data_IF_696222232874
#
_entry.id   IF_696222232874
#
_cell.length_a   1.000
_cell.length_b   1.000
_cell.length_c   1.000
_cell.angle_alpha   90.00
_cell.angle_beta   90.00
_cell.angle_gamma   90.00
#
_symmetry.space_group_name_H-M   'P 1'
#
loop_
_entity.id
_entity.type
_entity.pdbx_description
1 polymer ?
#
# COMPACT_ATOMS: atom_id res chain seq x y z
N UNK A 1 -21.02 37.57 -17.39
CA UNK A 1 -19.74 37.90 -17.49
C UNK A 1 -19.30 37.27 -16.33
N UNK A 2 -17.56 37.29 -16.73
CA UNK A 2 -17.07 37.40 -15.74
C UNK A 2 -16.95 36.17 -14.65
N UNK A 3 -15.84 35.51 -13.98
CA UNK A 3 -14.47 35.41 -14.84
C UNK A 3 -13.63 34.21 -13.69
N UNK A 4 -13.62 33.32 -13.23
CA UNK A 4 -12.31 32.12 -12.60
C UNK A 4 -11.30 33.07 -11.68
N UNK A 5 -11.44 32.67 -11.21
CA UNK A 5 -9.61 32.90 -10.25
C UNK A 5 -9.42 31.41 -9.04
N UNK A 6 -8.68 30.36 -9.13
CA UNK A 6 -8.92 29.59 -7.99
C UNK A 6 -7.30 29.59 -8.21
N UNK A 7 -6.86 29.74 -6.91
CA UNK A 7 -5.76 29.72 -6.13
C UNK A 7 -5.51 28.13 -5.89
N UNK A 8 -5.08 27.38 -6.42
CA UNK A 8 -4.55 26.24 -6.02
C UNK A 8 -3.01 25.73 -5.95
N UNK A 9 -2.15 26.22 -4.93
CA UNK A 9 -0.91 25.40 -4.41
C UNK A 9 -0.69 24.58 -4.81
N UNK A 10 0.37 24.22 -6.21
CA UNK A 10 0.97 22.89 -6.30
C UNK A 10 2.04 22.55 -5.74
N UNK A 11 1.81 21.47 -4.91
CA UNK A 11 2.59 21.27 -3.67
C UNK A 11 3.24 20.06 -5.22
N UNK A 12 4.32 20.10 -5.46
CA UNK A 12 5.06 19.21 -6.66
C UNK A 12 6.19 18.15 -5.28
N UNK A 13 4.52 17.11 -5.04
CA UNK A 13 5.43 15.97 -4.64
C UNK A 13 5.76 14.98 -5.93
N UNK A 14 6.32 14.29 -5.71
CA UNK A 14 6.39 13.22 -6.56
C UNK A 14 5.78 12.06 -5.79
N UNK A 15 4.40 12.30 -6.15
CA UNK A 15 3.11 11.07 -6.04
C UNK A 15 3.25 9.85 -6.08
N UNK A 16 3.91 8.97 -5.74
CA UNK A 16 3.45 7.56 -6.19
C UNK A 16 1.79 7.98 -6.09
N UNK A 17 1.79 7.16 -7.45
CA UNK A 17 0.21 6.78 -7.80
C UNK A 17 -0.33 5.39 -7.43
N UNK A 18 -1.01 5.85 -6.19
CA UNK A 18 -1.69 4.88 -5.48
C UNK A 18 -2.30 3.74 -6.92
N UNK A 19 -2.95 4.63 -8.11
CA UNK A 19 -3.65 3.61 -9.11
C UNK A 19 -3.00 2.38 -9.26
N UNK A 20 -1.52 2.50 -9.37
CA UNK A 20 -0.57 1.04 -9.43
C UNK A 20 -1.19 0.06 -8.81
N UNK A 21 -1.84 0.20 -7.67
CA UNK A 21 -2.28 -0.66 -6.77
C UNK A 21 -3.47 -0.95 -6.77
N UNK A 22 -4.48 -0.20 -7.31
CA UNK A 22 -6.18 -0.57 -6.79
C UNK A 22 -6.30 -0.83 -8.29
N UNK A 23 -5.70 -1.11 -9.38
CA UNK A 23 -6.13 -1.56 -10.59
C UNK A 23 -7.38 -0.71 -11.07
N UNK A 24 -7.43 0.67 -10.84
CA UNK A 24 -7.89 1.48 -11.57
C UNK A 24 -6.66 2.57 -12.48
N UNK A 25 -6.30 1.70 -13.61
CA UNK A 25 -5.06 2.54 -14.49
C UNK A 25 -5.76 3.30 -15.50
N UNK A 26 -7.36 3.64 -15.34
CA UNK A 26 -7.92 4.74 -16.42
C UNK A 26 -8.30 4.31 -17.72
N UNK A 27 -8.30 3.14 -17.88
CA UNK A 27 -8.76 2.46 -19.04
C UNK A 27 -7.59 2.34 -20.06
N UNK A 28 -5.93 2.24 -19.31
CA UNK A 28 -5.13 1.99 -20.26
C UNK A 28 -5.55 0.44 -20.70
N UNK A 29 -5.22 -0.43 -19.89
CA UNK A 29 -6.01 -1.72 -20.22
C UNK A 29 -6.51 -1.94 -21.11
N UNK A 30 -7.52 -1.27 -21.04
CA UNK A 30 -9.04 -1.37 -22.10
C UNK A 30 -8.47 -0.66 -23.51
N UNK A 31 -7.56 0.41 -23.15
CA UNK A 31 -7.01 0.87 -24.53
C UNK A 31 -6.42 -0.29 -25.28
N UNK A 32 -5.24 -0.97 -24.75
CA UNK A 32 -4.40 -2.12 -24.88
C UNK A 32 -4.72 -3.62 -25.63
N UNK A 33 -5.93 -3.69 -24.61
CA UNK A 33 -6.56 -4.89 -25.13
C UNK A 33 -7.35 -4.52 -26.91
N UNK A 34 -7.78 -2.95 -26.89
CA UNK A 34 -8.70 -2.79 -27.81
C UNK A 34 -7.84 -2.66 -29.16
N UNK A 35 -6.60 -1.74 -29.01
CA UNK A 35 -5.21 -2.18 -29.56
C UNK A 35 -4.89 -3.28 -30.53
N UNK A 36 -4.65 -4.38 -29.06
CA UNK A 36 -4.40 -5.90 -29.57
C UNK A 36 -5.60 -6.32 -30.43
N UNK A 37 -6.97 -6.31 -30.11
CA UNK A 37 -8.08 -6.94 -30.72
C UNK A 37 -7.91 -6.07 -32.16
N UNK A 38 -7.40 -4.80 -32.29
CA UNK A 38 -7.44 -4.17 -33.56
C UNK A 38 -6.44 -4.96 -34.81
N UNK A 39 -5.09 -5.43 -34.14
CA UNK A 39 -3.86 -5.77 -34.78
C UNK A 39 -4.65 -7.16 -35.23
N UNK A 40 -5.00 -8.03 -34.09
CA UNK A 40 -5.58 -9.22 -34.51
C UNK A 40 -6.58 -8.89 -35.38
N UNK A 41 -7.19 -7.88 -36.02
CA UNK A 41 -8.60 -8.21 -36.67
C UNK A 41 -7.50 -7.14 -37.90
N UNK A 42 -6.66 -6.90 -38.05
CA UNK A 42 -6.16 -6.26 -38.82
C UNK A 42 -5.21 -7.50 -39.62
N UNK A 43 -4.48 -8.31 -38.60
CA UNK A 43 -3.86 -9.88 -38.96
C UNK A 43 -4.98 -10.64 -39.70
N UNK A 44 -6.02 -10.48 -38.99
CA UNK A 44 -6.98 -11.85 -40.09
C UNK A 44 -7.67 -11.28 -41.08
N UNK A 45 -7.61 -9.47 -41.12
CA UNK A 45 -8.37 -8.85 -42.72
C UNK A 45 -6.98 -9.20 -43.15
N UNK A 46 -5.93 -8.97 -43.05
CA UNK A 46 -4.61 -9.08 -44.29
C UNK A 46 -4.37 -10.21 -44.45
N UNK A 47 -4.82 -11.88 -43.23
CA UNK A 47 -4.57 -13.04 -44.06
C UNK A 47 -6.16 -13.22 -45.05
N UNK A 48 -7.21 -12.91 -44.80
CA UNK A 48 -8.51 -13.00 -45.52
C UNK A 48 -8.31 -12.23 -46.76
N UNK A 49 -7.54 -10.99 -47.12
CA UNK A 49 -7.58 -10.50 -48.46
C UNK A 49 -6.54 -10.82 -49.26
N UNK A 50 -5.44 -12.13 -48.86
CA UNK A 50 -4.36 -12.70 -49.71
C UNK A 50 -4.23 -13.53 -48.96
N UNK A 51 -4.73 -14.98 -48.75
CA UNK A 51 -5.46 -16.27 -48.41
C UNK A 51 -6.47 -16.94 -48.36
N UNK A 52 -7.35 -16.50 -49.28
CA UNK A 52 -8.75 -17.39 -49.55
C UNK A 52 -8.71 -17.84 -51.26
N UNK A 53 -7.94 -18.66 -51.31
CA UNK A 53 -8.24 -19.35 -52.82
C UNK A 53 -6.99 -20.37 -53.51
N UNK A 54 -5.70 -20.91 -52.66
CA UNK A 54 -5.48 -21.72 -53.69
C UNK A 54 -5.95 -23.04 -53.32
N UNK A 55 -6.97 -22.74 -54.58
CA UNK A 55 -7.84 -24.11 -55.01
C UNK A 55 -6.60 -24.90 -55.73
N UNK A 56 -5.83 -25.94 -54.68
CA UNK A 56 -5.10 -26.80 -55.47
C UNK A 56 -5.91 -27.68 -56.79
N UNK A 57 -6.06 -26.92 -57.77
CA UNK A 57 -5.73 -27.74 -59.40
C UNK A 57 -4.71 -27.34 -59.99
N UNK A 58 -3.69 -28.80 -60.67
CA UNK A 58 -2.57 -28.49 -60.85
C UNK A 58 -2.05 -28.20 -62.30
N UNK A 59 -3.12 -27.43 -62.92
CA UNK A 59 -2.68 -27.09 -63.60
C UNK A 59 -3.68 -25.84 -64.60
N UNK A 60 -3.33 -24.87 -64.05
CA UNK A 60 -3.97 -23.57 -64.42
C UNK A 60 -2.48 -22.38 -64.89
N UNK A 61 -1.66 -22.71 -66.02
CA UNK A 61 -0.57 -21.73 -65.84
C UNK A 61 -0.85 -20.90 -65.89
N UNK A 62 -0.03 -19.93 -65.08
CA UNK A 62 -0.54 -18.70 -65.05
C UNK A 62 1.19 -17.62 -65.13
N UNK A 63 0.72 -17.23 -66.86
CA UNK A 63 1.97 -17.29 -67.38
C UNK A 63 2.80 -15.65 -66.64
N UNK A 64 2.38 -15.48 -65.67
CA UNK A 64 3.06 -14.33 -64.82
C UNK A 64 4.32 -14.91 -64.07
N UNK A 65 4.17 -15.90 -64.18
CA UNK A 65 5.85 -16.59 -63.58
C UNK A 65 6.51 -16.99 -63.96
N UNK A 66 6.80 -16.86 -65.40
CA UNK A 66 7.72 -17.21 -66.57
C UNK A 66 8.77 -16.05 -66.51
N UNK A 67 8.50 -15.21 -66.26
CA UNK A 67 9.44 -14.17 -65.91
C UNK A 67 10.44 -13.68 -64.91
N UNK A 68 9.98 -14.26 -64.20
CA UNK A 68 10.66 -15.27 -62.73
C UNK A 68 11.65 -16.42 -62.70
N UNK A 69 11.56 -17.44 -63.98
CA UNK A 69 12.03 -18.29 -64.19
C UNK A 69 13.51 -17.95 -64.71
N UNK A 70 14.57 -19.16 -64.04
CA UNK A 70 16.35 -18.91 -64.31
C UNK A 70 16.14 -19.08 -65.48
N UNK A 71 17.21 -18.10 -66.21
CA UNK A 71 16.69 -18.09 -67.92
C UNK A 71 17.72 -19.57 -67.88
N UNK A 72 17.27 -20.28 -69.19
CA UNK A 72 17.96 -21.34 -69.25
C UNK A 72 18.89 -21.33 -70.41
N UNK A 73 20.36 -22.18 -70.12
CA UNK A 73 21.11 -21.94 -71.11
C UNK A 73 20.98 -21.41 -72.61
N UNK A 74 20.02 -22.93 -72.62
CA UNK A 74 19.29 -22.25 -74.64
C UNK A 74 19.37 -20.85 -75.01
N UNK A 75 18.91 -20.25 -73.60
CA UNK A 75 17.82 -19.07 -73.76
C UNK A 75 19.64 -17.61 -74.03
N UNK A 76 20.33 -17.97 -73.42
CA UNK A 76 21.66 -17.48 -73.38
C UNK A 76 22.65 -17.41 -74.55
N UNK A 77 22.10 -18.97 -74.97
CA UNK A 77 22.53 -19.63 -76.82
C UNK A 77 22.16 -18.94 -77.57
N UNK A 78 20.94 -18.13 -77.47
CA UNK A 78 20.08 -17.51 -78.56
C UNK A 78 20.44 -15.97 -79.01
N UNK A 79 20.60 -15.58 -77.66
CA UNK A 79 21.01 -13.98 -77.62
C UNK A 79 22.31 -13.36 -78.57
N UNK A 80 21.99 -12.26 -79.20
CA UNK A 80 23.60 -11.59 -79.68
C UNK A 80 24.37 -11.59 -78.62
N UNK A 81 25.65 -11.37 -78.70
CA UNK A 81 27.04 -10.95 -78.22
C UNK A 81 26.45 -9.77 -77.37
N UNK A 82 26.67 -8.30 -78.15
CA UNK A 82 25.54 -7.37 -77.50
C UNK A 82 24.62 -7.27 -76.38
N UNK A 83 23.39 -8.77 -76.16
CA UNK A 83 22.35 -7.97 -75.55
C UNK A 83 22.93 -9.27 -73.79
N UNK A 84 24.01 -10.01 -74.62
CA UNK A 84 24.29 -10.69 -73.44
C UNK A 84 25.47 -10.06 -72.20
N UNK A 85 26.16 -8.82 -72.75
CA UNK A 85 26.98 -7.78 -72.37
C UNK A 85 26.42 -6.60 -71.74
N UNK A 86 25.16 -6.11 -72.35
CA UNK A 86 24.19 -5.63 -71.09
C UNK A 86 23.62 -6.41 -70.40
N UNK A 87 23.31 -7.84 -70.48
CA UNK A 87 22.46 -8.54 -69.45
C UNK A 87 23.78 -8.36 -68.11
N UNK A 88 24.82 -8.50 -68.33
CA UNK A 88 26.10 -8.77 -67.84
C UNK A 88 25.86 -7.60 -66.80
N UNK A 89 26.46 -6.52 -67.38
CA UNK A 89 26.13 -5.31 -66.70
C UNK A 89 25.16 -5.17 -66.05
N UNK A 90 23.75 -5.32 -66.60
CA UNK A 90 22.77 -5.20 -65.46
C UNK A 90 22.69 -6.32 -64.34
N UNK A 91 22.84 -7.03 -64.32
CA UNK A 91 23.27 -8.10 -63.40
C UNK A 91 24.18 -7.68 -62.64
N UNK A 92 25.25 -7.24 -62.81
CA UNK A 92 26.40 -6.73 -62.17
C UNK A 92 26.21 -5.29 -61.10
N UNK A 93 25.51 -4.60 -61.73
CA UNK A 93 24.17 -3.38 -61.34
C UNK A 93 23.26 -3.54 -59.75
N UNK A 94 22.40 -4.87 -60.30
CA UNK A 94 21.44 -5.35 -59.53
C UNK A 94 22.11 -6.36 -58.29
N UNK A 95 23.60 -6.70 -58.86
CA UNK A 95 24.02 -7.21 -57.53
C UNK A 95 24.77 -6.41 -56.65
N UNK A 96 25.12 -5.28 -56.87
CA UNK A 96 25.99 -4.17 -56.25
C UNK A 96 24.82 -3.39 -55.10
N UNK A 97 23.44 -3.40 -56.26
CA UNK A 97 22.40 -2.39 -55.48
C UNK A 97 21.78 -3.67 -54.59
N UNK A 98 21.70 -4.87 -54.25
CA UNK A 98 21.32 -5.56 -53.83
C UNK A 98 22.45 -5.77 -52.34
N UNK A 99 23.59 -5.45 -52.96
CA UNK A 99 25.13 -5.71 -51.83
C UNK A 99 24.55 -4.63 -51.28
N UNK A 100 24.56 -3.39 -51.48
CA UNK A 100 24.00 -2.17 -50.35
C UNK A 100 22.59 -2.32 -49.43
N UNK A 101 21.67 -2.87 -50.26
CA UNK A 101 20.91 -3.05 -49.26
C UNK A 101 21.09 -3.79 -48.16
N UNK A 102 21.54 -5.22 -48.50
CA UNK A 102 21.63 -5.83 -47.25
C UNK A 102 22.46 -5.79 -46.64
N UNK A 103 23.89 -4.85 -46.82
CA UNK A 103 24.54 -4.09 -45.74
C UNK A 103 23.87 -3.20 -44.98
N UNK A 104 23.29 -2.35 -45.51
CA UNK A 104 22.55 -1.32 -44.77
C UNK A 104 21.27 -2.00 -44.00
N UNK A 105 20.51 -2.91 -44.58
CA UNK A 105 20.02 -3.99 -43.79
C UNK A 105 20.33 -3.88 -41.93
N UNK A 106 21.55 -4.64 -42.00
CA UNK A 106 22.27 -5.65 -41.43
C UNK A 106 23.26 -4.62 -40.66
N UNK A 107 23.14 -3.20 -40.87
CA UNK A 107 23.25 -1.98 -40.10
C UNK A 107 22.60 -1.71 -39.29
N UNK A 108 20.64 -1.86 -39.95
CA UNK A 108 20.03 -1.21 -39.22
C UNK A 108 19.17 -2.17 -38.40
N UNK A 109 19.66 -3.22 -38.48
CA UNK A 109 19.13 -4.47 -37.76
C UNK A 109 20.04 -4.69 -36.67
N UNK A 110 21.40 -4.49 -36.71
CA UNK A 110 22.06 -4.82 -35.91
C UNK A 110 22.33 -3.37 -34.36
N UNK A 111 21.98 -2.23 -34.93
CA UNK A 111 21.78 -0.96 -34.69
C UNK A 111 20.41 -0.92 -33.84
N UNK A 112 19.24 -1.63 -34.06
CA UNK A 112 18.25 -1.51 -33.25
C UNK A 112 18.10 -2.72 -32.46
N UNK A 113 18.85 -3.69 -32.81
CA UNK A 113 19.22 -4.88 -31.61
C UNK A 113 19.77 -4.53 -30.56
N UNK A 114 21.08 -3.69 -30.58
CA UNK A 114 21.84 -2.92 -29.80
C UNK A 114 20.79 -2.22 -28.97
N UNK A 115 20.52 -1.47 -29.22
CA UNK A 115 19.73 -0.43 -28.37
C UNK A 115 18.63 -1.69 -27.84
N UNK A 116 17.93 -2.64 -28.27
CA UNK A 116 16.84 -3.35 -27.54
C UNK A 116 17.25 -4.27 -26.09
N UNK A 117 18.49 -4.58 -26.46
CA UNK A 117 19.46 -4.98 -25.67
C UNK A 117 19.71 -4.46 -24.42
N UNK A 118 19.94 -3.11 -24.91
CA UNK A 118 20.97 -2.08 -23.81
C UNK A 118 18.92 -1.85 -22.98
N UNK A 119 18.32 -1.58 -23.86
CA UNK A 119 16.47 -1.02 -22.96
C UNK A 119 16.25 -2.00 -22.09
N UNK A 120 16.73 -3.65 -22.94
CA UNK A 120 16.23 -4.95 -21.47
C UNK A 120 17.13 -4.77 -20.47
N UNK A 121 18.36 -4.36 -20.51
CA UNK A 121 19.06 -4.48 -19.63
C UNK A 121 19.26 -3.26 -18.47
N UNK A 122 18.77 -2.39 -18.63
CA UNK A 122 17.99 -1.48 -17.78
C UNK A 122 16.78 -1.44 -17.41
N UNK A 123 15.93 -1.90 -18.09
CA UNK A 123 14.76 -2.14 -17.72
C UNK A 123 15.18 -3.45 -16.49
N UNK A 124 15.72 -4.47 -16.63
CA UNK A 124 16.16 -5.47 -15.49
C UNK A 124 17.06 -4.84 -14.54
N UNK A 125 17.94 -4.00 -14.79
CA UNK A 125 18.48 -3.32 -13.73
C UNK A 125 17.50 -2.54 -13.03
N UNK A 126 16.56 -1.29 -13.47
CA UNK A 126 15.76 -0.66 -12.77
C UNK A 126 14.71 -2.14 -12.08
N UNK A 127 14.27 -2.58 -12.08
CA UNK A 127 13.56 -3.92 -12.06
C UNK A 127 13.85 -4.83 -10.59
N UNK A 128 15.47 -4.89 -10.87
CA UNK A 128 16.18 -5.47 -9.47
C UNK A 128 16.24 -4.59 -8.14
N UNK A 129 16.71 -3.33 -8.76
CA UNK A 129 16.34 -1.99 -7.48
C UNK A 129 15.07 -1.53 -7.08
N UNK A 130 14.23 -1.52 -8.01
CA UNK A 130 12.73 -2.09 -7.32
C UNK A 130 12.13 -2.89 -6.34
N UNK A 131 13.01 -4.41 -6.55
CA UNK A 131 12.40 -5.59 -5.91
C UNK A 131 12.96 -5.08 -4.47
N UNK A 132 14.66 -4.45 -4.92
CA UNK A 132 15.39 -4.11 -3.21
C UNK A 132 14.73 -3.12 -2.32
N UNK A 133 14.15 -2.12 -2.67
CA UNK A 133 13.28 -1.27 -2.10
C UNK A 133 12.23 -2.30 -1.90
N UNK A 134 11.87 -2.84 -2.36
CA UNK A 134 10.37 -3.08 -2.37
C UNK A 134 10.51 -3.93 -0.87
N UNK A 135 12.04 -5.01 -0.91
CA UNK A 135 11.99 -6.05 0.41
C UNK A 135 12.79 -5.41 0.95
N UNK A 136 13.41 -4.42 1.04
CA UNK A 136 13.98 -3.28 2.44
C UNK A 136 12.49 -2.46 3.43
N UNK A 137 11.65 -2.11 2.15
CA UNK A 137 10.36 -1.45 3.15
C UNK A 137 9.37 -2.40 3.79
N UNK A 138 9.32 -3.87 2.78
CA UNK A 138 8.31 -5.22 3.72
C UNK A 138 9.25 -5.72 4.70
N UNK A 139 10.33 -5.17 5.39
CA UNK A 139 11.40 -5.74 6.12
C UNK A 139 10.52 -4.60 7.08
N UNK A 140 10.81 -3.55 7.14
CA UNK A 140 10.73 -2.43 8.03
C UNK A 140 9.57 -2.38 8.56
N UNK A 141 8.22 -3.01 7.78
CA UNK A 141 6.76 -2.91 7.66
C UNK A 141 6.67 -4.45 8.30
N UNK A 142 7.22 -4.91 8.56
CA UNK A 142 7.08 -6.35 9.24
C UNK A 142 7.60 -6.04 10.74
N UNK A 143 8.44 -5.53 10.61
CA UNK A 143 9.21 -4.95 12.47
C UNK A 143 8.18 -4.05 12.90
N UNK A 144 7.97 -3.01 11.89
CA UNK A 144 6.82 -2.70 13.13
C UNK A 144 5.65 -3.06 13.50
N UNK A 145 4.99 -4.24 12.84
CA UNK A 145 3.90 -4.89 12.76
C UNK A 145 4.20 -5.73 13.79
N UNK A 146 5.51 -6.48 13.86
CA UNK A 146 5.77 -7.42 15.43
C UNK A 146 5.76 -6.63 16.52
N UNK A 147 6.33 -5.11 16.29
CA UNK A 147 6.40 -4.56 17.58
C UNK A 147 4.66 -3.98 17.64
N UNK A 148 3.99 -3.42 17.08
CA UNK A 148 2.36 -3.28 17.50
C UNK A 148 2.19 -4.72 18.01
N UNK A 149 2.12 -6.14 17.61
CA UNK A 149 1.46 -7.13 18.16
C UNK A 149 2.25 -7.19 19.32
N UNK A 150 3.24 -6.80 19.73
CA UNK A 150 3.80 -7.07 21.21
C UNK A 150 3.35 -6.05 22.22
N UNK A 151 3.05 -4.56 21.70
CA UNK A 151 2.21 -3.75 22.39
C UNK A 151 1.01 -3.90 22.86
N UNK A 152 0.53 -4.63 21.87
CA UNK A 152 -0.82 -5.07 22.16
C UNK A 152 -0.78 -6.30 22.88
N UNK A 153 -0.36 -7.63 23.04
CA UNK A 153 0.06 -8.70 23.79
C UNK A 153 0.22 -7.46 25.42
N UNK A 154 1.56 -7.13 25.38
CA UNK A 154 1.58 -6.27 26.34
C UNK A 154 0.09 -5.37 27.41
N UNK A 155 -0.88 -4.92 26.43
CA UNK A 155 -1.65 -4.26 27.26
C UNK A 155 -2.75 -5.22 27.46
N UNK A 156 -2.70 -6.71 26.59
CA UNK A 156 -4.19 -7.59 26.83
C UNK A 156 -3.56 -8.07 28.30
N UNK A 157 -2.44 -8.71 28.31
CA UNK A 157 -1.74 -8.87 29.78
C UNK A 157 -1.60 -8.05 30.97
N UNK A 158 -1.98 -6.72 30.75
CA UNK A 158 -1.76 -5.72 31.38
C UNK A 158 -3.28 -5.74 32.37
N UNK A 159 -4.26 -5.61 31.26
CA UNK A 159 -5.80 -5.36 31.66
C UNK A 159 -6.26 -6.58 31.96
N UNK A 160 -5.43 -7.77 31.71
CA UNK A 160 -5.91 -9.33 32.49
C UNK A 160 -5.79 -9.07 33.70
N UNK A 161 -4.03 -9.11 34.34
CA UNK A 161 -3.93 -8.61 35.23
C UNK A 161 -4.97 -7.55 35.86
N UNK A 162 -4.97 -6.69 35.58
CA UNK A 162 -5.98 -5.62 36.56
C UNK A 162 -7.21 -5.94 36.40
N UNK A 163 -7.83 -6.84 35.57
CA UNK A 163 -9.36 -7.43 35.85
C UNK A 163 -9.06 -8.64 36.78
N UNK A 164 -7.73 -9.60 36.84
CA UNK A 164 -8.21 -10.39 38.33
C UNK A 164 -7.44 -9.36 39.79
N UNK A 165 -6.92 -8.18 39.20
CA UNK A 165 -6.95 -7.77 40.93
C UNK A 165 -8.08 -7.12 41.66
N UNK A 166 -9.25 -6.46 40.04
CA UNK A 166 -10.10 -5.77 40.65
C UNK A 166 -11.16 -6.97 40.66
N UNK A 167 -11.26 -7.73 40.31
CA UNK A 167 -12.03 -9.12 40.49
C UNK A 167 -11.42 -9.66 41.98
N UNK A 168 -10.80 -9.69 42.69
CA UNK A 168 -10.22 -10.27 43.60
C UNK A 168 -10.66 -9.37 44.86
N UNK A 169 -10.44 -8.12 44.66
CA UNK A 169 -10.68 -6.78 45.62
C UNK A 169 -12.08 -6.49 45.82
N UNK A 170 -13.00 -6.92 44.62
CA UNK A 170 -14.56 -7.19 44.58
C UNK A 170 -14.65 -8.60 45.52
N UNK A 171 -14.41 -9.52 45.51
CA UNK A 171 -14.62 -10.58 46.02
C UNK A 171 -13.82 -10.52 47.46
N UNK A 172 -13.20 -10.11 47.79
CA UNK A 172 -12.32 -9.60 49.71
C UNK A 172 -13.91 -8.65 50.47
N UNK A 173 -14.55 -7.75 49.47
CA UNK A 173 -15.05 -6.59 49.60
C UNK A 173 -16.80 -7.14 50.01
N UNK A 174 -16.78 -8.41 48.97
CA UNK A 174 -18.74 -9.16 49.31
C UNK A 174 -18.02 -9.72 50.52
N UNK A 175 -17.41 -10.73 50.71
CA UNK A 175 -16.92 -11.50 51.51
C UNK A 175 -16.71 -10.70 53.00
N UNK A 176 -16.47 -9.71 53.31
CA UNK A 176 -16.81 -9.18 54.55
C UNK A 176 -17.70 -8.13 55.16
N UNK A 177 -18.64 -7.83 53.07
CA UNK A 177 -19.90 -7.73 53.93
C UNK A 177 -20.97 -8.57 54.01
N UNK A 178 -20.76 -9.68 53.18
CA UNK A 178 -21.05 -11.21 54.00
C UNK A 178 -21.09 -11.57 55.75
N UNK A 179 -19.72 -11.36 55.63
CA UNK A 179 -19.11 -11.49 57.35
C UNK A 179 -20.02 -10.78 58.12
N UNK A 180 -20.01 -9.28 57.70
CA UNK A 180 -20.59 -8.36 58.46
C UNK A 180 -21.93 -8.59 58.58
N UNK A 181 -22.50 -8.56 57.93
CA UNK A 181 -24.34 -8.88 57.42
C UNK A 181 -24.63 -9.67 57.65
N UNK A 182 -23.70 -11.24 57.84
CA UNK A 182 -24.65 -12.14 58.29
C UNK A 182 -24.17 -11.99 59.91
N UNK A 183 -22.87 -12.19 60.02
CA UNK A 183 -22.77 -11.77 61.80
C UNK A 183 -23.74 -10.93 62.47
N UNK A 184 -24.02 -10.52 61.97
CA UNK A 184 -24.89 -9.15 62.29
C UNK A 184 -26.73 -9.72 62.49
N UNK A 185 -26.70 -10.40 61.30
CA UNK A 185 -28.43 -10.99 61.67
C UNK A 185 -28.02 -11.99 62.30
N UNK A 186 -27.15 -12.92 62.58
CA UNK A 186 -27.04 -14.00 64.07
C UNK A 186 -27.34 -13.16 65.24
N UNK A 187 -26.58 -11.98 65.18
CA UNK A 187 -26.70 -11.60 66.80
C UNK A 187 -28.05 -10.35 66.70
N UNK A 188 -28.74 -10.46 65.58
CA UNK A 188 -30.02 -9.82 65.61
C UNK A 188 -31.23 -11.27 66.32
N UNK A 189 -30.81 -12.04 65.62
CA UNK A 189 -31.38 -12.96 65.62
C UNK A 189 -31.94 -13.78 67.22
N UNK A 190 -30.44 -13.87 67.97
CA UNK A 190 -29.82 -14.00 69.08
C UNK A 190 -30.51 -13.68 70.28
N UNK A 191 -31.04 -12.10 69.94
CA UNK A 191 -30.76 -11.30 71.19
C UNK A 191 -31.60 -10.35 70.69
N UNK A 192 -33.13 -10.09 70.72
CA UNK A 192 -34.04 -9.03 70.32
C UNK A 192 -33.92 -7.58 71.12
N UNK A 193 -33.62 -7.74 72.28
CA UNK A 193 -32.86 -6.82 73.22
C UNK A 193 -31.79 -6.29 73.24
N UNK A 194 -30.79 -6.08 71.85
CA UNK A 194 -29.23 -6.03 71.97
C UNK A 194 -29.43 -4.38 71.36
N UNK A 195 -30.78 -4.44 70.37
CA UNK A 195 -30.33 -3.21 69.53
C UNK A 195 -31.42 -2.01 70.53
N UNK A 196 -32.01 -2.32 71.39
CA UNK A 196 -32.18 -1.11 72.49
C UNK A 196 -31.24 -0.99 73.42
N UNK A 197 -30.40 -1.47 73.82
CA UNK A 197 -28.91 -1.42 74.81
C UNK A 197 -27.91 -0.91 73.82
N UNK A 198 -27.93 -0.96 72.31
CA UNK A 198 -27.19 -0.22 71.46
C UNK A 198 -27.18 1.23 71.52
N UNK A 199 -28.65 1.56 71.19
CA UNK A 199 -29.07 3.13 70.51
C UNK A 199 -28.91 3.96 71.73
N UNK A 200 -28.66 2.97 72.93
CA UNK A 200 -28.57 4.37 74.24
C UNK A 200 -27.10 3.98 74.76
N UNK A 201 -26.23 3.41 74.03
CA UNK A 201 -24.69 3.84 74.47
C UNK A 201 -24.09 4.83 74.14
N UNK A 202 -23.10 5.57 74.79
CA UNK A 202 -22.56 6.50 73.84
C UNK A 202 -21.53 6.04 73.49
N UNK A 203 -21.05 6.89 72.00
CA UNK A 203 -20.32 6.36 70.78
C UNK A 203 -18.86 6.22 71.78
N UNK A 204 -18.34 5.72 72.13
CA UNK A 204 -16.40 5.64 72.49
C UNK A 204 -16.19 4.96 71.72
N UNK A 205 -15.32 4.93 70.33
CA UNK A 205 -14.64 4.74 69.54
C UNK A 205 -15.57 4.59 68.22
N UNK A 206 -14.57 5.21 66.99
CA UNK A 206 -15.49 5.83 65.84
C UNK A 206 -15.48 4.12 65.06
N UNK A 207 -15.68 3.24 65.56
CA UNK A 207 -16.02 1.82 64.40
C UNK A 207 -17.38 0.93 65.55
N UNK A 208 -18.42 1.57 64.92
CA UNK A 208 -19.66 1.43 65.51
C UNK A 208 -20.72 2.12 65.60
N UNK A 209 -20.82 3.25 64.90
CA UNK A 209 -22.12 4.16 64.84
C UNK A 209 -23.16 3.55 64.25
N UNK A 210 -24.26 2.71 64.63
CA UNK A 210 -25.68 1.74 64.00
C UNK A 210 -26.35 3.30 63.04
N UNK A 211 -25.86 4.50 62.71
CA UNK A 211 -26.49 5.00 61.77
C UNK A 211 -26.30 4.56 60.50
N UNK A 212 -27.24 4.50 59.53
CA UNK A 212 -27.67 3.69 58.28
C UNK A 212 -27.08 4.76 56.99
N UNK A 213 -26.03 5.36 57.70
CA UNK A 213 -25.84 6.28 56.07
C UNK A 213 -24.55 5.95 55.67
N UNK A 214 -24.46 4.99 54.24
CA UNK A 214 -23.49 4.47 53.52
C UNK A 214 -23.22 5.25 52.37
N UNK A 215 -23.92 6.51 52.47
CA UNK A 215 -23.36 7.80 51.64
C UNK A 215 -23.44 8.83 52.42
N UNK A 216 -22.90 8.86 53.78
CA UNK A 216 -22.84 9.69 54.31
C UNK A 216 -21.63 10.39 53.89
N UNK A 217 -21.21 10.89 52.72
CA UNK A 217 -20.53 12.32 52.29
C UNK A 217 -19.72 12.63 53.00
N UNK A 218 -18.00 11.34 52.46
CA UNK A 218 -17.13 11.94 52.80
C UNK A 218 -16.61 13.24 52.16
N UNK A 219 -17.22 14.47 52.59
CA UNK A 219 -16.45 15.30 52.67
C UNK A 219 -14.85 16.03 52.73
N UNK A 220 -13.87 14.91 52.04
CA UNK A 220 -12.79 14.90 51.63
C UNK A 220 -12.35 15.40 50.45
N UNK A 221 -12.42 16.67 50.11
CA UNK A 221 -11.57 17.47 48.99
C UNK A 221 -11.86 16.94 47.79
N UNK A 222 -12.58 17.17 46.87
CA UNK A 222 -12.70 16.99 45.14
C UNK A 222 -11.96 18.32 45.17
N UNK A 223 -10.42 18.15 45.55
CA UNK A 223 -9.30 19.07 45.28
C UNK A 223 -8.33 18.19 44.15
N UNK A 224 -7.96 18.61 42.96
CA UNK A 224 -7.80 18.32 41.55
C UNK A 224 -8.19 17.12 40.93
N UNK A 225 -9.03 17.74 40.02
CA UNK A 225 -9.60 16.27 39.04
C UNK A 225 -8.32 16.72 37.87
N UNK A 226 -6.87 16.92 38.41
CA UNK A 226 -5.82 17.15 37.46
C UNK A 226 -4.79 15.99 37.56
N UNK A 227 -4.42 15.89 36.72
CA UNK A 227 -2.77 14.66 36.44
C UNK A 227 -2.12 15.36 36.91
N UNK A 228 -1.17 14.50 37.41
CA UNK A 228 0.49 15.11 38.38
C UNK A 228 0.91 16.40 37.41
N UNK A 229 0.91 15.63 36.08
CA UNK A 229 1.48 16.56 34.99
C UNK A 229 0.94 17.79 34.86
N UNK A 230 -0.60 18.00 34.72
CA UNK A 230 -1.13 19.15 34.57
C UNK A 230 -1.11 20.27 36.05
N UNK A 231 -0.77 19.29 36.96
CA UNK A 231 -0.54 20.18 37.93
C UNK A 231 1.33 21.04 37.86
N UNK A 232 2.22 19.77 37.62
CA UNK A 232 3.58 20.17 37.26
C UNK A 232 3.80 21.48 36.43
N UNK A 233 3.01 21.45 35.00
CA UNK A 233 2.74 22.48 33.94
C UNK A 233 2.36 23.69 34.94
N UNK A 234 1.08 23.40 35.81
CA UNK A 234 0.28 25.07 35.51
C UNK A 234 1.45 25.35 37.04
N UNK A 235 2.19 24.92 37.94
CA UNK A 235 3.15 25.45 38.71
C UNK A 235 4.41 25.51 38.18
N UNK A 236 4.82 25.43 36.87
CA UNK A 236 6.06 25.76 36.46
C UNK A 236 5.85 27.33 35.68
N UNK A 237 4.68 27.35 35.11
CA UNK A 237 3.77 28.92 34.40
C UNK A 237 3.63 29.94 35.77
N UNK A 238 3.13 29.41 36.65
CA UNK A 238 3.67 30.13 37.70
C UNK A 238 4.29 30.74 38.18
N UNK A 239 5.66 29.96 38.61
CA UNK A 239 7.12 30.40 38.69
C UNK A 239 7.48 30.76 37.66
N UNK A 240 7.38 30.60 36.05
CA UNK A 240 7.78 31.54 35.24
C UNK A 240 7.46 33.04 35.24
N UNK A 241 6.66 33.19 34.99
CA UNK A 241 5.08 34.38 35.75
C UNK A 241 5.37 35.14 36.60
N UNK A 242 5.85 34.59 37.99
CA UNK A 242 6.56 35.13 39.24
C UNK A 242 8.24 35.49 38.90
N UNK A 243 9.37 34.70 38.07
CA UNK A 243 10.18 35.10 38.07
C UNK A 243 10.23 36.41 36.55
N UNK A 244 9.01 36.29 35.53
CA UNK A 244 9.04 37.38 35.22
C UNK A 244 8.49 38.89 35.84
N UNK A 245 7.89 39.24 36.71
CA UNK A 245 7.37 39.80 37.47
C UNK A 245 8.72 40.20 38.52
N UNK A 246 9.14 39.33 39.47
CA UNK A 246 10.34 39.50 40.16
C UNK A 246 11.83 40.32 39.43
N UNK A 247 11.81 40.34 38.47
CA UNK A 247 13.07 40.59 37.23
C UNK A 247 12.45 41.94 36.55
N UNK A 248 10.72 42.56 36.59
CA UNK A 248 10.09 43.96 36.41
C UNK A 248 10.35 44.86 37.50
N UNK A 249 10.29 44.50 38.86
CA UNK A 249 10.37 44.93 40.08
C UNK A 249 12.03 45.23 40.59
N UNK A 250 12.87 44.88 40.20
CA UNK A 250 14.08 44.87 40.40
C UNK A 250 14.55 45.98 38.65
N UNK A 251 15.33 47.34 39.90
CA UNK A 251 15.42 48.15 38.72
C UNK A 251 17.07 47.76 38.45
#
# INVERSE_FOLDING_TARGET
>A
MLRYAGWRLAAASGAFSSAAFTGDDGGAYERAEAERARLQQENKSAFSSGFAGVNTNPFTVDHSYDQLKRPTADTYRSMSDDELIALLRTREKQVHQLRSIYENFHYEADKHFRKMVFDYHDKTLQLSQVHGKMQEVSYQISREVLKQLREEQEKLSRDIRMALILSTVITLVFWVWVRRHYVALKELEEDPDAIRRATMAPPITGIGAYSGNWFSSSKRSARSWETSWEKEVRESREKAQQKLLEQKVEP
#
